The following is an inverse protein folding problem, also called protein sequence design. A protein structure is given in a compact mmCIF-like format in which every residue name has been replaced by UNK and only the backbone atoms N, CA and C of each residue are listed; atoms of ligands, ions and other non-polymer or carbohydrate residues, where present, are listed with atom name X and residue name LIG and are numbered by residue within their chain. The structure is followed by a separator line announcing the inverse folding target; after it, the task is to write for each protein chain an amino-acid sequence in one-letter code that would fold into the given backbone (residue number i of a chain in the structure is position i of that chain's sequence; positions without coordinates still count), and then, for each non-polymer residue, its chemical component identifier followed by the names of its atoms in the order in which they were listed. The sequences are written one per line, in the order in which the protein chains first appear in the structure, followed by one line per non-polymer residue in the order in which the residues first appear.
data_IF_629950744058
#
_entry.id   IF_629950744058
#
_cell.length_a   1.000
_cell.length_b   1.000
_cell.length_c   1.000
_cell.angle_alpha   90.00
_cell.angle_beta   90.00
_cell.angle_gamma   90.00
#
_symmetry.space_group_name_H-M   'P 1'
#
loop_
_entity.id
_entity.type
_entity.pdbx_description
1 polymer ?
#
# COMPACT_ATOMS: atom_id res chain seq x y z
N UNK A 1 29.79 6.02 -17.22
CA UNK A 1 28.43 5.64 -16.60
C UNK A 1 28.71 6.78 -15.04
N UNK A 2 27.69 6.98 -15.19
CA UNK A 2 27.08 8.18 -14.07
C UNK A 2 27.24 7.71 -12.13
N UNK A 3 27.30 6.66 -12.09
CA UNK A 3 27.28 6.16 -10.77
C UNK A 3 28.46 5.47 -10.75
N UNK A 4 29.65 5.57 -11.50
CA UNK A 4 30.49 4.44 -11.12
C UNK A 4 31.51 5.22 -10.64
N UNK A 5 31.27 6.68 -10.09
CA UNK A 5 32.47 6.87 -9.12
C UNK A 5 32.02 6.21 -7.12
N UNK A 6 30.73 6.41 -7.31
CA UNK A 6 30.22 5.58 -6.33
C UNK A 6 30.27 4.78 -5.70
N UNK A 7 30.89 3.74 -6.61
CA UNK A 7 31.44 2.48 -6.46
C UNK A 7 31.15 1.84 -5.08
N UNK A 8 32.38 2.51 -4.71
CA UNK A 8 33.39 1.72 -3.68
C UNK A 8 32.23 2.09 -2.10
N UNK A 9 31.74 3.19 -2.42
CA UNK A 9 30.58 3.68 -1.24
C UNK A 9 29.88 2.88 -0.97
N UNK A 10 29.31 3.01 -2.39
CA UNK A 10 28.12 1.61 -2.37
C UNK A 10 28.43 0.11 -1.96
N UNK A 11 29.52 -0.11 -2.59
CA UNK A 11 29.98 -1.72 -1.99
C UNK A 11 29.93 -1.61 -0.29
N UNK A 12 30.47 -0.72 0.20
CA UNK A 12 30.76 -0.60 1.99
C UNK A 12 29.58 -0.64 2.65
N UNK A 13 28.64 0.15 1.99
CA UNK A 13 27.13 0.46 2.55
C UNK A 13 26.73 -1.16 2.74
N UNK A 14 26.51 -1.92 1.30
CA UNK A 14 26.03 -3.17 1.04
C UNK A 14 26.72 -4.03 2.16
N UNK A 15 28.04 -4.00 2.08
CA UNK A 15 28.52 -5.17 3.15
C UNK A 15 28.00 -4.95 4.59
N UNK A 16 28.00 -3.73 5.32
CA UNK A 16 27.78 -3.44 6.08
C UNK A 16 25.62 -3.79 6.19
N UNK A 17 25.09 -3.16 5.63
CA UNK A 17 23.88 -3.77 5.29
C UNK A 17 23.34 -4.47 4.40
N UNK A 18 23.68 -5.91 4.66
CA UNK A 18 22.92 -6.60 3.05
C UNK A 18 21.55 -6.47 2.52
N UNK A 19 20.58 -6.42 3.77
CA UNK A 19 19.41 -6.13 3.63
C UNK A 19 18.93 -4.90 2.37
N UNK A 20 20.08 -3.93 2.73
CA UNK A 20 19.44 -2.69 1.70
C UNK A 20 18.70 -2.87 0.78
N UNK A 21 17.65 -1.78 0.61
CA UNK A 21 17.05 -1.51 -0.87
C UNK A 21 17.61 -0.61 -1.30
N UNK A 22 17.43 -0.86 -2.97
CA UNK A 22 17.87 0.10 -3.90
C UNK A 22 17.48 1.57 -3.78
N UNK A 23 16.38 1.96 -2.82
CA UNK A 23 16.05 3.09 -2.15
C UNK A 23 16.97 3.50 -1.19
N UNK A 24 17.01 3.11 -0.41
CA UNK A 24 17.77 3.14 0.83
C UNK A 24 19.19 3.84 0.11
N UNK A 25 19.84 3.01 -1.16
CA UNK A 25 21.10 3.31 -1.46
C UNK A 25 20.75 4.44 -1.77
N UNK A 26 19.93 4.86 -2.94
CA UNK A 26 19.59 5.99 -3.74
C UNK A 26 19.46 7.49 -2.49
N UNK A 27 18.91 7.24 -1.36
CA UNK A 27 18.88 8.24 -0.70
C UNK A 27 20.20 8.28 0.31
N UNK A 28 20.88 7.21 0.40
CA UNK A 28 22.37 7.67 0.97
C UNK A 28 23.20 8.26 0.50
N UNK A 29 22.73 8.33 -1.02
CA UNK A 29 23.87 8.64 -2.15
C UNK A 29 23.62 10.36 -1.95
N UNK A 30 22.06 10.39 -1.98
CA UNK A 30 21.69 12.36 -1.99
C UNK A 30 22.04 12.88 -0.76
N UNK A 31 22.02 11.92 0.77
CA UNK A 31 22.42 12.23 2.06
C UNK A 31 23.90 12.36 2.17
N UNK A 32 24.71 11.72 1.60
CA UNK A 32 26.59 11.71 1.54
C UNK A 32 27.26 12.39 0.41
N UNK A 33 26.70 12.79 -0.50
CA UNK A 33 27.25 13.86 -1.40
C UNK A 33 26.52 14.57 -2.34
N UNK A 34 26.76 15.99 -1.44
CA UNK A 34 26.16 17.29 -1.73
C UNK A 34 26.57 17.67 -3.38
N UNK A 35 27.36 17.01 -4.33
CA UNK A 35 27.41 16.97 -5.91
C UNK A 35 26.62 16.11 -6.61
N UNK A 36 25.84 14.88 -5.63
CA UNK A 36 24.76 13.89 -6.47
C UNK A 36 24.08 14.37 -7.39
N UNK A 37 24.12 13.96 -8.86
CA UNK A 37 23.16 13.81 -9.60
C UNK A 37 21.92 13.08 -9.24
N UNK A 38 20.71 13.72 -9.21
CA UNK A 38 19.93 12.58 -8.80
C UNK A 38 19.18 12.07 -10.41
N UNK A 39 19.18 10.92 -9.87
CA UNK A 39 19.14 9.79 -11.39
C UNK A 39 18.11 9.02 -11.00
N UNK A 40 17.20 8.92 -11.92
CA UNK A 40 15.80 7.65 -12.03
C UNK A 40 16.50 6.88 -11.22
N UNK A 41 14.96 6.20 -10.24
CA UNK A 41 15.10 4.64 -9.11
C UNK A 41 16.01 3.84 -10.24
N UNK A 42 15.20 3.78 -11.23
CA UNK A 42 15.91 2.21 -11.48
C UNK A 42 17.23 2.40 -12.35
N UNK A 43 17.66 3.30 -12.27
CA UNK A 43 19.49 3.58 -12.82
C UNK A 43 19.64 2.81 -11.30
N UNK A 44 19.44 3.46 -10.00
CA UNK A 44 20.15 3.38 -9.44
C UNK A 44 19.74 1.98 -9.21
N UNK A 45 18.97 1.45 -9.04
CA UNK A 45 18.39 -0.09 -8.80
C UNK A 45 19.20 -1.01 -9.67
N UNK A 46 19.22 -0.95 -10.88
CA UNK A 46 20.54 -1.38 -11.93
C UNK A 46 21.96 -1.43 -11.51
N UNK A 47 22.12 0.25 -11.36
CA UNK A 47 23.37 -0.39 -10.18
C UNK A 47 23.76 -1.01 -9.12
N UNK A 48 22.87 -0.78 -7.87
CA UNK A 48 22.83 -1.97 -6.65
C UNK A 48 22.93 -3.21 -7.00
N UNK A 49 22.51 -3.50 -8.21
CA UNK A 49 22.44 -5.05 -8.34
C UNK A 49 23.70 -5.00 -9.38
N UNK A 50 24.05 -4.36 -10.36
CA UNK A 50 25.60 -4.59 -10.60
C UNK A 50 26.64 -4.19 -9.23
N UNK A 51 26.52 -3.71 -8.48
CA UNK A 51 27.51 -4.23 -7.68
C UNK A 51 27.23 -5.55 -6.43
N UNK A 52 26.38 -5.41 -6.14
CA UNK A 52 25.89 -6.81 -5.62
C UNK A 52 26.33 -7.89 -6.59
N UNK A 53 26.21 -8.08 -7.81
CA UNK A 53 26.86 -9.01 -8.73
C UNK A 53 28.29 -9.37 -8.90
N UNK A 54 29.14 -8.09 -8.71
CA UNK A 54 30.50 -7.66 -9.09
C UNK A 54 31.19 -8.41 -8.08
N UNK A 55 30.56 -7.58 -6.81
CA UNK A 55 31.32 -8.23 -5.61
C UNK A 55 31.10 -9.37 -4.71
N UNK A 56 29.83 -10.18 -5.01
CA UNK A 56 29.22 -10.82 -4.46
C UNK A 56 28.58 -10.83 -3.12
N UNK A 57 27.79 -9.82 -3.23
CA UNK A 57 26.86 -9.72 -1.99
C UNK A 57 25.79 -9.93 -2.44
N UNK A 58 25.53 -10.80 -1.83
CA UNK A 58 23.83 -11.13 -2.31
C UNK A 58 22.96 -10.66 -1.09
N UNK A 59 21.60 -10.14 -1.51
CA UNK A 59 21.18 -9.68 -0.31
C UNK A 59 20.17 -11.10 0.35
N UNK A 60 19.94 -10.82 1.81
CA UNK A 60 19.46 -12.08 2.19
C UNK A 60 18.10 -11.99 2.09
N UNK A 61 17.63 -13.33 1.71
CA UNK A 61 16.03 -14.07 1.63
C UNK A 61 15.56 -13.60 2.96
N UNK A 62 14.81 -12.84 3.30
CA UNK A 62 14.59 -12.67 4.47
C UNK A 62 12.89 -13.48 4.17
N UNK A 63 12.81 -14.79 5.00
CA UNK A 63 11.39 -15.38 5.03
C UNK A 63 10.63 -15.09 5.61
N UNK A 64 9.82 -14.29 5.92
CA UNK A 64 8.40 -13.90 6.50
C UNK A 64 8.20 -15.33 6.98
N UNK A 65 8.22 -15.78 8.13
CA UNK A 65 7.16 -17.12 8.41
C UNK A 65 5.79 -16.15 8.69
N UNK A 66 4.95 -16.67 7.87
CA UNK A 66 3.49 -16.27 7.80
C UNK A 66 2.97 -17.19 8.77
N UNK A 67 2.20 -17.00 9.99
CA UNK A 67 1.61 -17.81 10.73
C UNK A 67 0.43 -17.68 10.20
N UNK A 68 -0.08 -18.65 10.27
CA UNK A 68 -1.54 -18.79 9.80
C UNK A 68 -2.46 -18.07 10.93
N UNK A 69 -2.85 -17.35 11.16
CA UNK A 69 -4.05 -16.73 12.01
C UNK A 69 -5.25 -17.36 11.92
N UNK A 70 -5.94 -17.73 12.96
CA UNK A 70 -6.85 -18.50 13.12
C UNK A 70 -8.02 -17.92 12.35
N UNK A 71 -8.55 -19.04 11.97
CA UNK A 71 -9.92 -18.68 10.70
C UNK A 71 -11.25 -18.10 11.72
N UNK A 72 -11.56 -17.10 11.57
CA UNK A 72 -13.03 -16.31 12.08
C UNK A 72 -13.99 -17.37 11.57
N UNK A 73 -14.95 -17.25 12.06
CA UNK A 73 -16.47 -17.56 12.66
C UNK A 73 -17.44 -16.75 10.99
N UNK A 74 -18.14 -17.35 10.24
CA UNK A 74 -18.78 -16.91 9.38
C UNK A 74 -19.51 -15.52 10.02
N UNK A 75 -19.52 -13.85 9.44
CA UNK A 75 -20.26 -13.12 9.71
C UNK A 75 -19.37 -12.25 10.70
N UNK A 76 -18.18 -12.61 10.96
CA UNK A 76 -17.58 -12.04 12.01
C UNK A 76 -16.86 -10.72 11.67
N UNK A 77 -16.59 -10.94 10.59
CA UNK A 77 -15.47 -10.17 9.80
C UNK A 77 -15.50 -9.53 8.72
N UNK A 78 -15.42 -8.51 8.23
CA UNK A 78 -14.62 -7.93 6.45
C UNK A 78 -14.01 -7.25 6.67
N UNK A 79 -12.91 -7.12 5.71
CA UNK A 79 -11.87 -6.18 5.35
C UNK A 79 -12.30 -5.12 4.20
N UNK A 80 -11.95 -3.82 4.38
CA UNK A 80 -12.48 -2.71 3.49
C UNK A 80 -10.76 -2.49 2.80
N UNK A 81 -10.93 -1.97 1.62
CA UNK A 81 -9.77 -1.64 1.12
C UNK A 81 -9.97 -0.45 0.00
N UNK A 82 -9.42 0.83 -0.16
CA UNK A 82 -9.37 1.52 -1.31
C UNK A 82 -8.38 1.45 -1.97
N UNK A 83 -8.81 1.97 -3.42
CA UNK A 83 -7.60 1.42 -4.28
C UNK A 83 -7.68 2.81 -5.58
N UNK A 84 -6.59 3.02 -6.25
CA UNK A 84 -6.97 3.26 -7.61
C UNK A 84 -6.26 2.73 -8.76
N UNK A 85 -6.51 2.32 -10.00
CA UNK A 85 -6.49 1.79 -11.08
C UNK A 85 -6.48 2.51 -12.43
N UNK A 86 -5.45 2.43 -12.93
CA UNK A 86 -5.19 3.38 -14.31
C UNK A 86 -5.57 2.15 -15.48
N UNK A 87 -7.08 2.23 -16.33
CA UNK A 87 -7.30 1.54 -17.06
C UNK A 87 -7.34 2.06 -18.93
N UNK A 88 -7.31 1.40 -19.28
CA UNK A 88 -7.63 2.42 -20.92
C UNK A 88 -8.43 1.72 -21.46
N UNK A 89 -9.12 2.80 -22.20
CA UNK A 89 -10.43 2.75 -22.81
C UNK A 89 -10.43 1.90 -24.25
N UNK A 90 -11.03 1.88 -25.08
CA UNK A 90 -11.35 0.79 -26.11
C UNK A 90 -10.71 1.93 -26.93
N UNK A 91 -10.91 3.76 -27.00
CA UNK A 91 -10.30 4.42 -27.97
C UNK A 91 -9.00 4.55 -27.59
N UNK A 92 -8.21 3.71 -26.44
CA UNK A 92 -6.69 3.98 -26.64
C UNK A 92 -6.24 4.62 -24.96
N UNK A 93 -6.89 5.46 -24.77
CA UNK A 93 -6.62 6.79 -23.99
C UNK A 93 -6.63 5.81 -22.38
N UNK A 94 -5.47 6.76 -21.37
CA UNK A 94 -5.68 6.07 -19.79
C UNK A 94 -6.77 7.11 -19.42
N UNK A 95 -7.22 6.18 -18.44
CA UNK A 95 -8.44 6.73 -17.89
C UNK A 95 -8.14 5.91 -16.47
N UNK A 96 -7.88 7.21 -15.03
CA UNK A 96 -8.11 6.18 -13.48
C UNK A 96 -9.08 6.58 -13.09
N UNK A 97 -9.62 5.40 -12.91
CA UNK A 97 -10.35 4.54 -11.86
C UNK A 97 -10.20 4.24 -10.68
N UNK A 98 -11.33 4.83 -9.55
CA UNK A 98 -11.20 4.67 -8.24
C UNK A 98 -11.97 3.49 -7.78
N UNK A 99 -11.74 2.20 -6.96
CA UNK A 99 -12.62 1.25 -6.39
C UNK A 99 -12.52 1.21 -5.04
N UNK A 100 -13.42 1.04 -4.04
CA UNK A 100 -13.78 -0.04 -2.72
C UNK A 100 -13.51 -1.45 -3.17
N UNK A 101 -13.03 -1.79 -2.20
CA UNK A 101 -13.42 -3.50 -2.26
C UNK A 101 -13.51 -3.83 -0.69
N UNK A 102 -14.56 -4.82 -0.67
CA UNK A 102 -15.44 -4.85 0.76
C UNK A 102 -15.49 -6.84 0.76
N UNK A 103 -14.24 -7.15 1.44
CA UNK A 103 -14.27 -9.25 1.07
C UNK A 103 -14.21 -9.64 3.25
N UNK A 104 -15.05 -10.26 2.69
CA UNK A 104 -15.65 -11.26 4.56
C UNK A 104 -14.39 -12.20 4.56
N UNK A 105 -14.06 -11.79 5.46
CA UNK A 105 -12.45 -12.48 5.90
C UNK A 105 -12.66 -13.84 6.40
N UNK A 106 -13.69 -14.77 6.54
CA UNK A 106 -14.25 -16.10 6.23
C UNK A 106 -14.40 -16.78 4.89
N UNK A 107 -15.41 -16.44 4.20
CA UNK A 107 -15.55 -16.55 2.94
C UNK A 107 -15.21 -16.22 1.83
N UNK A 108 -13.97 -15.05 1.75
CA UNK A 108 -13.65 -14.74 0.62
C UNK A 108 -14.28 -13.88 -0.21
N UNK A 109 -15.64 -14.20 0.12
CA UNK A 109 -16.81 -13.49 -0.66
C UNK A 109 -16.43 -11.98 -0.69
N UNK A 110 -16.69 -10.86 -1.67
CA UNK A 110 -16.35 -9.87 -1.62
C UNK A 110 -17.32 -8.98 -2.51
N UNK A 111 -16.97 -7.93 -2.61
CA UNK A 111 -18.03 -7.00 -3.00
C UNK A 111 -17.63 -5.88 -3.68
N UNK A 112 -17.00 -5.12 -5.16
CA UNK A 112 -16.34 -4.04 -5.63
C UNK A 112 -17.18 -3.22 -6.26
N UNK A 113 -16.77 -1.95 -5.80
CA UNK A 113 -17.92 -0.58 -6.24
C UNK A 113 -16.56 0.42 -7.11
N UNK A 114 -16.73 0.63 -8.38
CA UNK A 114 -16.04 1.45 -9.37
C UNK A 114 -16.55 2.67 -9.29
N UNK A 115 -15.60 3.77 -9.00
CA UNK A 115 -16.16 5.02 -9.53
C UNK A 115 -15.06 5.74 -10.30
N UNK A 116 -15.25 6.61 -11.42
CA UNK A 116 -14.51 7.59 -11.81
C UNK A 116 -13.83 8.55 -11.48
N UNK A 117 -14.14 8.77 -9.80
CA UNK A 117 -14.07 10.43 -9.33
C UNK A 117 -13.38 9.48 -7.94
N UNK A 118 -12.45 10.38 -7.09
CA UNK A 118 -11.81 10.11 -5.77
C UNK A 118 -13.59 9.77 -4.98
N UNK A 119 -13.29 8.57 -4.09
CA UNK A 119 -14.41 9.01 -3.37
C UNK A 119 -14.19 9.65 -2.08
N UNK A 120 -15.02 10.23 -1.77
CA UNK A 120 -15.35 11.09 -0.30
C UNK A 120 -16.04 10.54 0.65
N UNK A 121 -16.19 10.80 1.80
CA UNK A 121 -16.68 10.23 3.31
C UNK A 121 -18.14 9.79 2.26
N UNK A 122 -18.62 10.61 1.79
CA UNK A 122 -20.32 10.32 1.66
C UNK A 122 -20.42 9.28 0.61
N UNK A 123 -19.82 9.54 -0.51
CA UNK A 123 -19.87 8.45 -1.28
C UNK A 123 -19.20 6.94 -1.04
N UNK A 124 -18.46 7.12 -0.08
CA UNK A 124 -17.65 5.65 0.23
C UNK A 124 -18.66 5.30 1.52
N UNK A 125 -19.83 5.91 2.54
CA UNK A 125 -20.58 5.37 3.16
C UNK A 125 -21.71 4.96 2.32
N UNK A 126 -22.47 5.17 0.56
CA UNK A 126 -22.90 4.94 -0.04
C UNK A 126 -22.43 3.57 -0.86
N UNK A 127 -21.40 3.56 -0.84
CA UNK A 127 -20.72 2.58 -1.60
C UNK A 127 -20.47 1.27 0.11
N UNK A 128 -20.64 1.66 0.95
CA UNK A 128 -20.94 0.67 1.89
C UNK A 128 -22.09 0.01 2.09
N UNK A 129 -23.01 1.18 1.98
CA UNK A 129 -24.47 0.55 1.80
C UNK A 129 -24.84 -0.39 0.81
N UNK A 130 -24.59 -0.13 -0.32
CA UNK A 130 -24.85 -1.26 -1.65
C UNK A 130 -23.59 -2.47 -1.67
N UNK A 131 -22.55 -2.40 -0.48
CA UNK A 131 -22.24 -3.88 -0.14
C UNK A 131 -23.17 -4.56 0.67
N UNK A 132 -23.18 -3.61 1.41
CA UNK A 132 -24.24 -4.66 2.71
C UNK A 132 -25.21 -5.09 2.31
N UNK A 133 -26.21 -4.40 1.19
CA UNK A 133 -27.45 -4.91 0.27
C UNK A 133 -27.16 -5.76 -0.02
N UNK A 134 -26.12 -5.93 -1.23
CA UNK A 134 -25.64 -7.30 -1.96
C UNK A 134 -25.38 -8.14 -1.32
N UNK A 135 -24.50 -8.21 0.07
CA UNK A 135 -24.01 -9.03 1.08
C UNK A 135 -25.35 -9.69 2.06
N UNK A 136 -26.17 -8.88 1.65
CA UNK A 136 -27.60 -9.50 2.52
C UNK A 136 -27.32 -8.99 4.17
N UNK A 137 -26.45 -8.24 4.58
CA UNK A 137 -25.81 -8.37 5.61
C UNK A 137 -25.02 -7.63 6.47
N UNK A 138 -24.51 -7.45 7.38
CA UNK A 138 -23.72 -6.71 8.12
C UNK A 138 -22.82 -7.10 8.99
N UNK A 139 -20.94 -7.52 8.71
CA UNK A 139 -20.32 -7.85 9.70
C UNK A 139 -20.14 -7.74 11.15
N UNK A 140 -19.81 -8.47 11.97
CA UNK A 140 -19.70 -8.03 13.23
C UNK A 140 -18.70 -6.67 13.84
N UNK A 141 -17.60 -6.84 12.69
CA UNK A 141 -16.37 -6.36 12.73
C UNK A 141 -15.98 -5.76 11.14
N UNK A 142 -15.54 -4.82 10.93
CA UNK A 142 -14.98 -4.39 9.41
C UNK A 142 -13.56 -3.69 9.84
N UNK A 143 -12.34 -4.01 9.25
CA UNK A 143 -11.24 -3.82 9.64
C UNK A 143 -11.02 -2.73 7.90
N UNK A 144 -10.42 -1.54 8.38
CA UNK A 144 -9.91 -0.57 7.24
C UNK A 144 -8.46 -0.67 7.31
N UNK A 145 -7.90 -0.72 6.40
CA UNK A 145 -6.54 -0.14 6.25
C UNK A 145 -6.09 1.79 6.81
N UNK A 146 -5.53 2.12 6.93
CA UNK A 146 -5.47 3.19 7.66
C UNK A 146 -4.99 4.38 6.22
N UNK A 147 -6.61 4.80 5.85
CA UNK A 147 -7.22 5.83 4.61
C UNK A 147 -7.43 7.06 5.26
N UNK A 148 -6.64 8.01 4.63
CA UNK A 148 -7.31 9.51 5.11
C UNK A 148 -8.66 10.03 4.60
N UNK A 149 -9.38 9.15 3.92
CA UNK A 149 -10.99 9.14 3.39
C UNK A 149 -11.62 8.89 4.41
N UNK A 150 -11.46 8.13 5.48
CA UNK A 150 -12.10 8.09 6.63
C UNK A 150 -11.94 8.26 8.22
N UNK A 151 -10.42 9.03 7.91
CA UNK A 151 -9.83 9.65 8.96
C UNK A 151 -9.42 11.09 8.85
N UNK A 152 -9.38 11.79 9.89
CA UNK A 152 -9.05 13.02 10.05
C UNK A 152 -7.62 13.02 10.56
N UNK A 153 -7.51 12.40 10.97
CA UNK A 153 -6.15 12.51 11.93
C UNK A 153 -5.74 11.20 12.78
N UNK A 154 -4.54 10.75 13.12
CA UNK A 154 -4.02 10.37 13.68
C UNK A 154 -3.04 10.79 14.74
N UNK A 155 -3.53 10.32 16.40
CA UNK A 155 -2.95 11.00 17.46
C UNK A 155 -2.43 9.80 18.11
N UNK A 156 -1.44 9.69 18.24
CA UNK A 156 -0.73 8.40 18.76
C UNK A 156 -1.22 7.28 18.96
N UNK A 157 -1.81 7.00 17.58
CA UNK A 157 -2.37 5.10 17.69
C UNK A 157 -4.20 5.77 17.91
N UNK A 158 -4.72 6.39 18.59
CA UNK A 158 -5.89 6.72 18.24
C UNK A 158 -6.41 7.08 17.11
N UNK A 159 -7.19 6.61 16.16
CA UNK A 159 -7.43 7.06 14.76
C UNK A 159 -8.65 8.23 15.30
N UNK A 160 -8.68 9.30 14.40
CA UNK A 160 -9.77 10.18 14.34
C UNK A 160 -10.37 10.07 13.32
N UNK A 161 -11.64 9.41 13.31
CA UNK A 161 -12.59 9.17 12.46
C UNK A 161 -13.51 10.50 11.47
N UNK A 162 -13.80 10.79 10.60
CA UNK A 162 -14.37 12.09 10.12
C UNK A 162 -15.51 12.11 10.56
N UNK A 163 -16.60 12.64 10.57
CA UNK A 163 -17.58 13.25 12.03
C UNK A 163 -19.04 12.05 11.44
N UNK A 164 -19.07 12.43 9.91
CA UNK A 164 -19.68 11.52 9.19
C UNK A 164 -19.67 10.06 8.92
N UNK A 165 -18.92 9.69 9.01
CA UNK A 165 -18.42 8.59 8.87
C UNK A 165 -18.47 7.39 10.65
N UNK A 166 -18.15 8.53 11.57
CA UNK A 166 -18.45 8.05 13.39
C UNK A 166 -20.20 7.91 13.49
N UNK A 167 -20.86 8.78 12.50
CA UNK A 167 -22.19 8.74 12.87
C UNK A 167 -23.04 7.72 11.89
N UNK A 168 -22.12 7.13 10.86
CA UNK A 168 -22.67 5.74 10.11
C UNK A 168 -22.52 5.01 10.52
N UNK A 169 -21.05 5.06 11.34
CA UNK A 169 -20.54 3.57 11.83
C UNK A 169 -21.67 3.55 13.35
N UNK A 170 -22.11 4.73 14.12
CA UNK A 170 -22.72 4.31 15.38
C UNK A 170 -24.21 4.12 14.74
N UNK A 171 -24.28 4.17 13.84
CA UNK A 171 -25.96 3.56 13.74
C UNK A 171 -26.30 2.45 12.89
N UNK A 172 -25.47 1.80 12.65
CA UNK A 172 -25.14 0.57 12.09
C UNK A 172 -24.70 -0.85 13.25
N UNK A 173 -24.34 -0.04 14.49
CA UNK A 173 -24.35 -0.68 15.52
C UNK A 173 -25.61 -1.56 15.88
#
# INVERSE_FOLDING_TARGET
KILAPYEDYVKARLEDCKDASAAQVHDWLKESFDDFIDVNAKTVFNFVLYVRNKHGIPKPFDHRDYTQADELPYGKQAQVDFGEYNMTTDEGKRKKVYFLCLVLSRSRYKYVCFSESPFTTLSAIAAHDKAFWYMEGITLEIVYDQDTLLLVDENKGDLILTDAFRKYAEHRR
#
